data_IF_643961842989
#
_entry.id   IF_643961842989
#
_cell.length_a   1.000
_cell.length_b   1.000
_cell.length_c   1.000
_cell.angle_alpha   90.00
_cell.angle_beta   90.00
_cell.angle_gamma   90.00
#
_symmetry.space_group_name_H-M   'P 1'
#
loop_
_entity.id
_entity.type
_entity.pdbx_description
1 polymer ?
#
# COMPACT_ATOMS: atom_id res chain seq x y z
N UNK A 1 -6.72 5.43 -7.69
CA UNK A 1 -5.52 4.86 -7.38
C UNK A 1 -4.32 3.84 -7.65
N UNK A 2 -5.50 2.84 -8.21
CA UNK A 2 -4.47 1.79 -9.38
C UNK A 2 -3.70 2.39 -10.14
N UNK A 3 -4.28 3.53 -11.11
CA UNK A 3 -3.23 4.52 -11.76
C UNK A 3 -1.94 4.89 -11.19
N UNK A 4 -2.43 4.70 -10.02
CA UNK A 4 -0.81 5.93 -9.97
C UNK A 4 0.35 4.53 -9.20
N UNK A 5 -0.42 3.48 -9.18
CA UNK A 5 1.03 2.29 -9.65
C UNK A 5 1.42 1.56 -10.77
N UNK A 6 0.81 2.92 -11.79
CA UNK A 6 1.55 2.58 -13.24
C UNK A 6 2.80 3.69 -13.63
N UNK A 7 2.60 4.86 -12.18
CA UNK A 7 3.87 5.59 -12.30
C UNK A 7 5.53 5.06 -12.14
N UNK A 8 5.96 5.16 -13.04
CA UNK A 8 7.22 4.50 -12.59
C UNK A 8 8.09 4.84 -11.55
N UNK A 9 7.64 5.99 -10.80
CA UNK A 9 8.03 6.46 -9.57
C UNK A 9 7.68 5.10 -8.83
N UNK A 10 6.73 4.71 -8.30
CA UNK A 10 5.35 3.47 -7.44
C UNK A 10 6.48 2.59 -7.55
N UNK A 11 7.02 2.39 -8.63
CA UNK A 11 7.54 0.74 -8.01
C UNK A 11 8.10 -0.14 -7.71
N UNK A 12 8.58 0.01 -6.16
CA UNK A 12 8.27 -0.80 -5.62
C UNK A 12 7.34 -1.24 -4.65
N UNK A 13 6.36 -0.23 -4.75
CA UNK A 13 4.79 -0.27 -4.47
C UNK A 13 3.78 -1.90 -4.66
N UNK A 14 3.25 -2.20 -4.24
CA UNK A 14 2.53 -3.68 -4.54
C UNK A 14 1.31 -3.15 -4.02
N UNK A 15 0.63 -3.64 -4.68
CA UNK A 15 -1.50 -3.78 -3.90
C UNK A 15 -1.46 -5.05 -3.13
N UNK A 16 -2.00 -4.97 -2.48
CA UNK A 16 -2.22 -6.38 -1.84
C UNK A 16 -3.72 -6.86 -1.91
N UNK A 17 -4.76 -5.74 -1.61
CA UNK A 17 -6.22 -6.22 -2.23
C UNK A 17 -6.84 -5.05 -1.78
N UNK A 18 -8.02 -5.14 -2.28
CA UNK A 18 -9.41 -4.13 -1.66
C UNK A 18 -10.06 -5.10 -0.93
N UNK A 19 -10.10 -4.45 0.71
CA UNK A 19 -11.38 -4.91 1.41
C UNK A 19 -12.26 -3.46 1.64
N UNK A 20 -13.72 -3.69 1.00
CA UNK A 20 -14.60 -2.68 1.30
C UNK A 20 -14.17 -1.56 0.49
N UNK A 21 -13.64 -0.30 1.35
CA UNK A 21 -13.23 0.93 1.26
C UNK A 21 -11.76 0.91 1.61
N UNK A 22 -10.80 -0.06 2.57
CA UNK A 22 -9.91 -0.04 2.43
C UNK A 22 -9.07 -0.21 1.57
N UNK A 23 -7.83 0.11 0.76
CA UNK A 23 -6.74 -0.27 0.22
C UNK A 23 -5.73 -0.42 0.58
N UNK A 24 -5.36 -1.97 0.59
CA UNK A 24 -3.89 -2.37 1.53
C UNK A 24 -3.07 -2.44 0.36
N UNK A 25 -1.98 -1.93 0.63
CA UNK A 25 -0.85 -2.15 -0.11
C UNK A 25 1.11 -2.10 0.47
N UNK A 26 1.46 -2.66 0.00
CA UNK A 26 2.88 -2.60 0.55
C UNK A 26 4.08 -2.33 0.11
N UNK A 27 5.30 -2.47 0.35
CA UNK A 27 6.74 -2.25 -0.34
C UNK A 27 7.59 -3.26 0.37
N UNK A 28 8.64 -3.57 -0.63
CA UNK A 28 9.82 -4.46 -0.37
C UNK A 28 9.56 -6.10 -0.26
N UNK A 29 8.80 -6.29 -1.65
CA UNK A 29 7.94 -7.80 -1.13
C UNK A 29 8.64 -8.23 -2.95
N UNK A 30 9.02 -7.62 -3.40
CA UNK A 30 10.15 -7.94 -4.45
C UNK A 30 11.57 -8.39 -4.31
N UNK A 31 11.80 -9.83 -4.39
CA UNK A 31 13.12 -10.41 -4.54
C UNK A 31 14.16 -9.88 -5.43
N UNK A 32 14.11 -9.77 -6.17
CA UNK A 32 14.52 -9.21 -7.34
C UNK A 32 15.38 -8.25 -6.99
N UNK A 33 14.66 -6.80 -6.57
CA UNK A 33 15.18 -5.70 -5.82
C UNK A 33 15.30 -5.06 -4.58
N UNK A 34 15.58 -6.53 -3.75
CA UNK A 34 16.22 -5.98 -2.62
C UNK A 34 17.59 -5.62 -2.46
N UNK A 35 18.35 -5.75 -3.76
CA UNK A 35 19.87 -5.79 -4.01
C UNK A 35 20.56 -4.42 -4.39
N UNK A 36 19.62 -3.32 -4.58
CA UNK A 36 20.03 -2.11 -4.85
C UNK A 36 20.42 -1.37 -3.02
N UNK A 37 21.27 -0.26 -3.46
CA UNK A 37 22.57 0.59 -2.43
C UNK A 37 21.99 1.16 -1.17
N UNK A 38 20.41 1.10 -1.47
CA UNK A 38 19.75 1.64 -0.27
C UNK A 38 18.33 0.90 -0.47
N UNK A 39 18.41 -0.09 0.45
CA UNK A 39 17.71 -0.46 1.09
C UNK A 39 16.15 -0.11 2.08
N UNK A 40 16.50 1.37 2.21
CA UNK A 40 14.85 2.32 2.68
C UNK A 40 14.26 2.39 0.98
N UNK A 41 14.72 2.86 0.44
CA UNK A 41 13.91 3.73 -0.81
C UNK A 41 12.51 3.14 -0.97
N UNK A 42 11.76 1.94 -0.91
CA UNK A 42 10.63 1.53 -1.05
C UNK A 42 9.97 1.47 -0.16
N UNK A 43 10.19 1.91 1.33
CA UNK A 43 9.60 2.84 2.24
C UNK A 43 9.33 4.41 2.40
N UNK A 44 10.58 4.96 1.48
CA UNK A 44 10.22 6.09 1.11
C UNK A 44 9.46 6.31 -0.11
N UNK A 45 9.09 5.51 -1.27
CA UNK A 45 8.09 5.51 -2.23
C UNK A 45 6.57 4.84 -1.64
N UNK A 46 6.75 4.19 -0.53
CA UNK A 46 5.23 3.57 0.13
C UNK A 46 4.81 5.28 0.42
N UNK A 47 5.15 5.77 1.32
CA UNK A 47 5.30 7.11 1.99
C UNK A 47 4.54 7.92 1.18
N UNK A 48 5.43 8.19 0.31
CA UNK A 48 4.74 9.55 -1.07
C UNK A 48 3.81 8.50 -1.87
N UNK A 49 3.32 7.45 -2.17
CA UNK A 49 2.50 7.11 -2.24
C UNK A 49 1.24 7.38 -1.62
N UNK A 50 1.15 6.98 -0.35
CA UNK A 50 0.09 7.62 0.46
C UNK A 50 0.07 9.28 0.27
N UNK A 51 0.92 9.94 0.51
CA UNK A 51 0.75 11.46 -0.05
C UNK A 51 0.15 11.38 -1.48
N UNK A 52 0.25 11.03 -2.42
CA UNK A 52 -0.16 11.10 -3.84
C UNK A 52 -1.76 10.48 -3.39
N UNK A 53 -1.90 9.48 -2.93
CA UNK A 53 -3.36 9.34 -2.99
C UNK A 53 -4.20 10.14 -1.76
N UNK A 54 -3.97 10.69 -0.72
CA UNK A 54 -4.02 12.33 -0.20
C UNK A 54 -4.65 13.47 -1.22
N UNK A 55 -3.59 13.53 -2.40
CA UNK A 55 -3.70 14.78 -3.09
C UNK A 55 -5.07 14.29 -4.25
N UNK A 56 -4.57 13.00 -4.89
CA UNK A 56 -5.23 12.87 -5.50
C UNK A 56 -7.08 12.70 -5.13
N UNK A 57 -7.15 12.36 -3.89
CA UNK A 57 -8.88 12.53 -2.94
C UNK A 57 -8.92 14.27 -2.86
N UNK A 58 -8.05 14.98 -2.67
CA UNK A 58 -8.34 16.71 -2.71
C UNK A 58 -8.88 16.78 -3.99
N UNK A 59 -8.52 16.31 -5.00
CA UNK A 59 -8.65 16.73 -6.37
C UNK A 59 -10.07 16.68 -6.33
N UNK A 60 -10.64 14.81 -6.43
CA UNK A 60 -11.85 14.18 -5.92
C UNK A 60 -12.91 15.67 -5.34
N UNK A 61 -12.58 15.51 -4.21
CA UNK A 61 -13.30 16.06 -3.61
C UNK A 61 -13.59 17.95 -4.28
N UNK A 62 -12.46 18.56 -4.62
CA UNK A 62 -12.67 19.65 -5.39
C UNK A 62 -13.93 20.33 -6.59
N UNK A 63 -13.71 18.66 -7.04
CA UNK A 63 -14.62 18.49 -8.30
C UNK A 63 -15.95 18.04 -7.67
N UNK A 64 -16.33 18.02 -6.13
CA UNK A 64 -17.23 16.76 -6.20
C UNK A 64 -18.44 17.72 -5.27
N UNK A 65 -19.33 17.15 -5.32
CA UNK A 65 -20.55 17.57 -3.83
C UNK A 65 -20.34 17.48 -2.68
N UNK A 66 -19.52 15.56 -2.69
CA UNK A 66 -18.89 15.48 -1.67
C UNK A 66 -18.07 15.12 -0.81
N UNK A 67 -17.36 15.13 0.52
CA UNK A 67 -15.92 15.31 1.00
C UNK A 67 -15.57 13.40 1.69
N UNK A 68 -14.76 13.46 0.99
CA UNK A 68 -14.35 12.18 1.54
C UNK A 68 -12.86 12.45 2.08
N UNK A 69 -12.47 11.56 3.02
CA UNK A 69 -11.67 11.57 4.02
C UNK A 69 -10.82 10.33 3.81
N UNK A 70 -9.61 10.15 3.86
CA UNK A 70 -8.40 9.53 3.29
C UNK A 70 -7.68 9.39 4.94
N UNK A 71 -7.35 7.90 5.64
CA UNK A 71 -7.07 7.96 7.02
C UNK A 71 -6.17 6.71 6.02
N UNK A 72 -4.78 7.21 6.59
CA UNK A 72 -3.31 6.02 6.19
C UNK A 72 -2.94 5.32 7.82
N UNK A 73 -2.81 4.23 7.91
CA UNK A 73 -1.89 3.63 8.69
C UNK A 73 -0.68 2.77 8.05
N UNK A 74 0.50 3.28 8.55
CA UNK A 74 1.79 2.65 7.79
C UNK A 74 2.85 2.03 8.86
N UNK A 75 3.22 0.83 8.85
CA UNK A 75 4.15 0.05 9.41
C UNK A 75 5.69 -0.51 8.51
N UNK A 76 6.71 -0.49 9.82
CA UNK A 76 7.50 -1.56 8.77
C UNK A 76 7.58 -2.40 10.00
N UNK A 77 8.45 -3.36 9.04
CA UNK A 77 8.96 -4.92 9.76
C UNK A 77 9.11 -6.42 8.98
N UNK A 78 8.66 -7.35 9.57
CA UNK A 78 9.04 -8.60 9.04
C UNK A 78 7.16 -9.38 8.72
N UNK A 79 6.92 -9.47 7.68
CA UNK A 79 6.33 -9.66 7.15
C UNK A 79 6.42 -11.41 6.55
N UNK A 80 5.06 -12.37 6.59
CA UNK A 80 4.68 -13.39 5.44
C UNK A 80 4.06 -13.00 4.55
N UNK A 81 4.55 -13.95 3.36
CA UNK A 81 3.78 -13.85 2.09
C UNK A 81 3.86 -14.96 1.57
N UNK A 82 2.47 -15.12 0.77
CA UNK A 82 2.15 -16.46 0.21
C UNK A 82 0.81 -16.56 -0.56
N UNK A 83 0.60 -17.51 -1.25
CA UNK A 83 -0.94 -17.44 -2.14
C UNK A 83 -1.59 -18.61 -1.20
N UNK A 84 -2.99 -18.30 -1.48
CA UNK A 84 -3.71 -19.06 -0.19
C UNK A 84 -4.41 -19.77 -1.62
N UNK A 85 -5.50 -20.56 -1.23
CA UNK A 85 -6.38 -21.60 -2.38
C UNK A 85 -6.32 -22.72 -3.72
N UNK A 86 -6.38 -23.30 -3.85
CA UNK A 86 -6.16 -24.48 -4.57
C UNK A 86 -7.11 -24.37 -6.00
N UNK A 87 -8.37 -23.95 -5.84
CA UNK A 87 -8.96 -23.45 -7.15
C UNK A 87 -9.15 -21.82 -7.28
N UNK A 88 -8.76 -21.16 -6.76
CA UNK A 88 -9.02 -19.52 -6.60
C UNK A 88 -7.78 -18.82 -6.02
N UNK A 89 -6.55 -19.41 -5.98
CA UNK A 89 -5.55 -18.85 -5.45
C UNK A 89 -5.79 -17.27 -5.46
N UNK A 90 -5.06 -16.35 -4.59
CA UNK A 90 -4.83 -15.16 -3.66
C UNK A 90 -4.01 -15.11 -2.61
N UNK A 91 -3.23 -14.15 -3.78
CA UNK A 91 -1.46 -13.68 -2.98
C UNK A 91 -2.00 -12.44 -2.10
N UNK A 92 -1.52 -12.75 -0.76
CA UNK A 92 -1.87 -12.70 0.65
C UNK A 92 -0.28 -11.86 1.39
N UNK A 93 -0.47 -11.10 2.28
CA UNK A 93 0.52 -11.05 3.57
C UNK A 93 -0.13 -11.00 4.87
N UNK A 94 0.50 -11.36 5.70
CA UNK A 94 0.20 -11.56 7.29
C UNK A 94 1.30 -11.70 8.09
N UNK A 95 1.24 -10.93 9.46
CA UNK A 95 2.16 -10.30 10.17
C UNK A 95 1.65 -9.73 11.14
N UNK A 96 2.65 -9.46 12.68
CA UNK A 96 2.24 -8.58 13.70
C UNK A 96 2.49 -6.88 13.01
N UNK A 97 3.32 -7.39 11.79
CA UNK A 97 3.17 -5.55 11.24
C UNK A 97 2.27 -5.11 10.38
N UNK A 98 1.58 -6.10 9.89
CA UNK A 98 0.28 -5.70 9.08
C UNK A 98 -0.91 -5.87 10.09
N UNK A 99 -0.84 -6.10 11.29
CA UNK A 99 -1.68 -5.74 12.08
C UNK A 99 -1.90 -4.41 12.98
N UNK A 100 -0.18 -3.97 13.38
CA UNK A 100 0.12 -2.85 13.47
C UNK A 100 -0.14 -1.77 12.29
N UNK A 101 0.43 -1.56 11.38
CA UNK A 101 -0.79 -0.71 9.64
C UNK A 101 -2.13 -0.82 9.89
N UNK A 102 -2.93 -1.96 10.50
CA UNK A 102 -4.15 -2.05 10.40
C UNK A 102 -5.03 -1.12 11.65
N UNK A 103 -3.73 -1.32 12.62
CA UNK A 103 -4.47 -0.51 14.28
C UNK A 103 -4.37 0.80 13.81
N UNK A 104 -3.19 1.60 13.32
CA UNK A 104 -2.62 3.11 13.07
C UNK A 104 -4.05 2.96 11.74
N UNK A 105 -4.31 2.56 11.12
CA UNK A 105 -5.34 3.15 10.31
C UNK A 105 -6.77 2.85 10.91
N UNK A 106 -6.31 2.68 12.04
CA UNK A 106 -8.29 2.23 12.96
C UNK A 106 -8.29 3.53 13.79
N UNK A 107 -7.27 3.66 14.44
CA UNK A 107 -7.14 5.39 15.60
C UNK A 107 -7.31 6.52 14.85
#
# INVERSE_FOLDING_TARGET
FDELLEESYFHYVEKIKTIGSCYMAASGLAPNKQGSLDEWNHLSELVLFALAMQEILREINNHSAQSFGLRVGIAHGPVIAGVIGASKPQYDIWGSTVNLASRMDST
#
